data_IF_806744824413
#
_entry.id   IF_806744824413
#
_cell.length_a   1.000
_cell.length_b   1.000
_cell.length_c   1.000
_cell.angle_alpha   90.00
_cell.angle_beta   90.00
_cell.angle_gamma   90.00
#
_symmetry.space_group_name_H-M   'P 1'
#
loop_
_entity.id
_entity.type
_entity.pdbx_description
1 polymer ?
#
# COMPACT_ATOMS: atom_id res chain seq x y z
N UNK A 1 -8.59 -5.97 -4.24
CA UNK A 1 -7.86 -6.74 -5.12
C UNK A 1 -6.96 -8.10 -5.24
N UNK A 2 -6.87 -9.05 -6.00
CA UNK A 2 -6.23 -10.01 -6.02
C UNK A 2 -4.83 -10.44 -6.42
N UNK A 3 -3.87 -10.14 -5.51
CA UNK A 3 -2.54 -10.69 -6.48
C UNK A 3 -2.21 -12.08 -6.74
N UNK A 4 -2.92 -11.81 -7.94
CA UNK A 4 -3.45 -12.94 -8.56
C UNK A 4 -2.52 -13.78 -10.41
N UNK A 5 -1.67 -14.61 -10.13
CA UNK A 5 -1.61 -15.00 -12.06
C UNK A 5 -2.61 -15.53 -12.66
N UNK A 6 -2.16 -15.09 -13.43
CA UNK A 6 -2.92 -15.39 -14.72
C UNK A 6 -2.68 -16.94 -15.50
N UNK A 7 -3.15 -17.78 -15.71
CA UNK A 7 -2.49 -19.00 -16.70
C UNK A 7 -2.15 -18.90 -17.59
N UNK A 8 -2.93 -18.16 -18.88
CA UNK A 8 -2.62 -17.68 -20.02
C UNK A 8 -1.78 -16.45 -20.49
N UNK A 9 -0.68 -16.14 -19.64
CA UNK A 9 0.11 -14.89 -20.00
C UNK A 9 1.37 -15.35 -18.97
N UNK A 10 2.35 -14.46 -19.62
CA UNK A 10 3.57 -15.00 -19.00
C UNK A 10 3.82 -14.29 -17.94
N UNK A 11 4.75 -14.58 -16.79
CA UNK A 11 5.20 -14.53 -15.80
C UNK A 11 5.36 -12.70 -15.75
N UNK A 12 6.37 -12.17 -16.57
CA UNK A 12 6.64 -10.60 -16.47
C UNK A 12 5.57 -9.97 -17.07
N UNK A 13 4.37 -10.52 -18.15
CA UNK A 13 3.32 -9.30 -18.19
C UNK A 13 2.07 -9.89 -17.03
N UNK A 14 2.33 -10.85 -16.21
CA UNK A 14 1.69 -10.63 -15.04
C UNK A 14 1.80 -9.80 -13.77
N UNK A 15 3.08 -10.06 -13.51
CA UNK A 15 4.21 -9.01 -12.33
C UNK A 15 3.79 -7.30 -12.96
N UNK A 16 3.94 -7.17 -14.34
CA UNK A 16 3.37 -5.74 -15.02
C UNK A 16 2.70 -5.74 -14.63
N UNK A 17 0.82 -6.16 -14.98
CA UNK A 17 -0.53 -6.17 -14.87
C UNK A 17 -0.34 -6.14 -13.17
N UNK A 18 0.10 -6.55 -12.25
CA UNK A 18 -0.43 -6.51 -10.81
C UNK A 18 0.33 -5.23 -10.42
N UNK A 19 1.79 -4.91 -10.86
CA UNK A 19 2.81 -3.69 -10.52
C UNK A 19 1.39 -2.43 -10.56
N UNK A 20 0.97 -2.47 -11.73
CA UNK A 20 0.09 -1.25 -12.47
C UNK A 20 -1.39 -1.23 -11.81
N UNK A 21 -1.82 -2.38 -11.39
CA UNK A 21 -3.28 -2.40 -10.64
C UNK A 21 -2.80 -1.76 -9.35
N UNK A 22 -1.59 -2.12 -9.06
CA UNK A 22 -1.38 -1.26 -7.20
C UNK A 22 -1.20 -0.33 -7.02
N UNK A 23 -0.57 0.64 -8.64
CA UNK A 23 -0.62 2.31 -8.85
C UNK A 23 -1.85 2.48 -9.07
N UNK A 24 -2.48 2.14 -9.84
CA UNK A 24 -4.29 2.88 -10.06
C UNK A 24 -4.80 2.44 -8.86
N UNK A 25 -5.32 1.08 -8.05
CA UNK A 25 -5.11 1.48 -6.68
C UNK A 25 -5.23 2.14 -5.91
N UNK A 26 -3.68 2.68 -5.74
CA UNK A 26 -3.18 4.02 -5.02
C UNK A 26 -4.24 5.42 -5.20
N UNK A 27 -4.32 5.52 -6.45
CA UNK A 27 -4.13 6.56 -7.37
C UNK A 27 -6.43 6.65 -6.64
N UNK A 28 -7.07 5.08 -6.98
CA UNK A 28 -8.54 5.59 -6.91
C UNK A 28 -8.60 5.88 -5.34
N UNK A 29 -7.46 5.47 -4.31
CA UNK A 29 -7.81 5.51 -2.80
C UNK A 29 -7.44 7.23 -2.71
N UNK A 30 -6.74 7.65 -3.15
CA UNK A 30 -5.85 9.11 -3.02
C UNK A 30 -6.74 10.24 -3.76
N UNK A 31 -8.00 10.00 -4.76
CA UNK A 31 -8.73 11.31 -5.32
C UNK A 31 -10.06 10.51 -4.81
N UNK A 32 -10.64 9.68 -3.82
CA UNK A 32 -11.66 8.98 -3.54
C UNK A 32 -12.52 8.78 -4.20
N UNK A 33 -12.07 8.08 -5.44
CA UNK A 33 -12.89 7.41 -6.33
C UNK A 33 -13.76 5.86 -5.83
N UNK A 34 -12.99 5.30 -4.63
CA UNK A 34 -13.40 4.01 -4.04
C UNK A 34 -13.29 4.12 -2.44
N UNK A 35 -14.11 4.09 -1.89
CA UNK A 35 -14.57 3.81 -0.33
C UNK A 35 -13.48 2.45 -0.22
N UNK A 36 -12.57 3.10 1.26
CA UNK A 36 -11.38 2.19 1.75
C UNK A 36 -12.18 1.19 2.78
N UNK A 37 -11.82 0.56 2.92
CA UNK A 37 -11.82 -0.89 3.90
C UNK A 37 -11.67 -0.27 5.45
N UNK A 38 -10.28 0.62 5.28
CA UNK A 38 -9.98 1.43 6.99
C UNK A 38 -9.89 2.61 6.38
N UNK A 39 -8.96 3.34 6.12
CA UNK A 39 -8.41 4.64 5.38
C UNK A 39 -8.08 4.76 4.28
N UNK A 40 -8.42 5.83 3.86
CA UNK A 40 -7.84 6.27 1.98
C UNK A 40 -6.04 5.72 2.65
N UNK A 41 -5.51 6.54 3.22
CA UNK A 41 -4.14 6.55 3.28
C UNK A 41 -3.53 5.54 3.46
N UNK A 42 -4.11 4.60 4.60
CA UNK A 42 -3.63 2.91 5.15
C UNK A 42 -4.00 1.88 3.66
N UNK A 43 -4.75 2.15 2.68
CA UNK A 43 -5.07 1.45 1.76
C UNK A 43 -4.49 1.55 0.50
N UNK A 44 -4.09 3.15 -0.12
CA UNK A 44 -2.48 4.27 -0.54
C UNK A 44 -1.48 3.48 0.09
N UNK A 45 -1.17 3.85 1.24
CA UNK A 45 0.06 3.11 1.19
C UNK A 45 0.09 1.53 1.51
N UNK A 46 -0.83 0.47 1.85
CA UNK A 46 -0.85 -0.96 1.11
C UNK A 46 -0.93 -1.18 -0.53
N UNK A 47 -1.15 -0.32 -1.24
CA UNK A 47 -1.28 -0.52 -2.54
C UNK A 47 0.66 -0.13 -2.69
N UNK A 48 1.09 0.72 -2.59
CA UNK A 48 2.40 1.32 -2.73
C UNK A 48 3.44 0.06 -2.38
N UNK A 49 2.84 -0.14 -1.20
CA UNK A 49 3.84 -1.82 -0.75
C UNK A 49 3.79 -2.57 -1.57
N UNK A 50 2.55 -2.90 -1.92
CA UNK A 50 2.46 -4.20 -2.54
C UNK A 50 2.86 -4.12 -4.06
N UNK A 51 3.04 -2.70 -4.74
CA UNK A 51 3.85 -2.75 -5.97
C UNK A 51 5.34 -2.56 -5.85
N UNK A 52 5.94 -2.04 -4.69
CA UNK A 52 7.28 -2.50 -4.26
C UNK A 52 7.31 -4.09 -4.13
N UNK A 53 6.84 -4.66 -3.25
CA UNK A 53 6.61 -6.36 -3.68
C UNK A 53 7.13 -7.21 -4.84
N UNK A 54 5.94 -6.46 -5.80
CA UNK A 54 5.90 -6.76 -7.16
C UNK A 54 7.20 -6.74 -7.97
N UNK A 55 7.62 -5.61 -8.09
CA UNK A 55 8.77 -4.66 -8.38
C UNK A 55 10.15 -5.72 -8.06
N UNK A 56 10.27 -6.08 -6.38
CA UNK A 56 11.51 -6.76 -5.58
C UNK A 56 11.60 -8.07 -6.53
N UNK A 57 10.64 -8.99 -7.01
CA UNK A 57 10.35 -10.45 -7.98
C UNK A 57 10.91 -9.97 -9.06
N UNK A 58 11.17 -9.22 -9.59
CA UNK A 58 11.68 -8.67 -10.95
C UNK A 58 13.11 -8.34 -11.36
N UNK A 59 13.87 -8.03 -9.88
CA UNK A 59 14.89 -7.45 -9.73
C UNK A 59 16.39 -7.62 -10.89
N UNK A 60 16.28 -8.90 -10.88
CA UNK A 60 17.28 -9.25 -10.98
C UNK A 60 17.08 -9.01 -12.76
N UNK A 61 16.24 -9.71 -13.42
CA UNK A 61 15.88 -9.60 -15.02
C UNK A 61 15.44 -7.84 -15.24
N UNK A 62 15.22 -6.97 -14.33
CA UNK A 62 15.21 -5.47 -14.66
C UNK A 62 16.75 -4.92 -14.60
N UNK A 63 17.52 -5.52 -13.54
CA UNK A 63 18.95 -4.59 -13.69
C UNK A 63 18.77 -3.89 -12.03
N UNK A 64 19.77 -3.88 -11.39
CA UNK A 64 19.68 -3.10 -9.97
C UNK A 64 19.41 -1.66 -10.19
N UNK A 65 19.96 -0.82 -11.47
CA UNK A 65 19.71 0.54 -11.41
C UNK A 65 18.68 0.66 -12.20
N UNK A 66 17.59 -0.15 -12.25
CA UNK A 66 16.50 0.20 -12.99
C UNK A 66 14.89 -0.29 -12.05
N UNK A 67 15.93 -1.13 -11.14
CA UNK A 67 14.73 -1.67 -9.38
C UNK A 67 14.94 -0.50 -8.91
N UNK A 68 16.10 -0.15 -8.75
CA UNK A 68 16.60 1.29 -7.53
C UNK A 68 15.50 2.41 -7.98
N UNK A 69 15.60 2.73 -8.51
CA UNK A 69 14.85 4.06 -9.75
C UNK A 69 13.78 3.64 -9.54
N UNK A 70 12.77 2.90 -9.53
CA UNK A 70 11.42 2.41 -9.29
C UNK A 70 11.17 2.31 -8.06
N UNK A 71 11.78 1.47 -7.31
CA UNK A 71 11.92 1.28 -5.89
C UNK A 71 11.30 2.95 -5.06
N UNK A 72 12.86 3.45 -5.23
CA UNK A 72 12.74 5.08 -4.76
C UNK A 72 11.30 5.63 -4.66
N UNK A 73 10.89 5.71 -6.26
CA UNK A 73 9.78 6.56 -6.96
C UNK A 73 8.87 6.05 -5.89
N UNK A 74 8.24 4.91 -5.56
CA UNK A 74 7.11 4.68 -4.90
C UNK A 74 7.38 4.50 -3.63
N UNK A 75 8.59 4.72 -2.90
CA UNK A 75 9.38 4.77 -1.52
C UNK A 75 9.06 6.49 -1.57
N UNK A 76 9.72 7.26 -2.05
CA UNK A 76 9.08 9.11 -2.20
C UNK A 76 7.83 8.99 -2.17
N UNK A 77 6.79 8.60 -2.80
CA UNK A 77 5.83 8.84 -2.96
C UNK A 77 5.19 8.97 -1.40
N UNK A 78 5.41 7.40 -0.75
CA UNK A 78 4.82 6.81 0.45
C UNK A 78 5.31 7.86 1.39
N UNK A 79 6.16 8.75 1.51
CA UNK A 79 7.02 9.61 2.32
C UNK A 79 5.92 10.91 2.39
N UNK A 80 5.28 11.34 1.20
CA UNK A 80 4.73 12.06 1.42
C UNK A 80 3.09 12.32 1.83
N UNK A 81 3.04 11.04 2.36
CA UNK A 81 1.56 10.78 2.97
C UNK A 81 2.08 9.95 4.77
N UNK A 82 3.32 10.59 4.75
CA UNK A 82 3.75 9.97 6.25
C UNK A 82 3.32 10.47 7.30
N UNK A 83 3.20 11.75 7.41
CA UNK A 83 2.24 12.57 8.29
C UNK A 83 1.33 12.74 8.66
N UNK A 84 0.51 12.59 7.46
CA UNK A 84 -1.02 11.79 7.75
C UNK A 84 -1.38 10.55 8.02
N UNK A 85 -0.70 9.68 7.71
CA UNK A 85 -0.90 8.51 8.28
C UNK A 85 -0.50 8.61 9.89
N UNK A 86 0.78 8.87 10.31
CA UNK A 86 1.07 9.59 11.95
C UNK A 86 -0.23 9.52 12.39
N UNK A 87 -0.42 10.76 12.28
CA UNK A 87 -1.57 11.63 13.06
C UNK A 87 -2.95 10.54 13.04
N UNK A 88 -3.35 10.07 11.71
CA UNK A 88 -4.93 8.68 11.96
C UNK A 88 -3.86 7.65 12.91
N UNK A 89 -2.76 7.13 12.88
CA UNK A 89 -2.42 5.98 13.56
C UNK A 89 -2.59 6.14 15.47
N UNK A 90 -2.12 7.73 15.77
CA UNK A 90 -1.62 8.70 16.34
C UNK A 90 -3.56 8.37 17.42
N UNK A 91 -4.46 9.16 16.65
CA UNK A 91 -5.56 8.73 16.86
C UNK A 91 -6.80 7.79 16.95
N UNK A 92 -6.44 6.83 16.14
CA UNK A 92 -6.40 5.29 16.53
C UNK A 92 -6.13 4.50 17.59
N UNK A 93 -4.49 5.04 18.33
CA UNK A 93 -4.26 4.86 19.27
C UNK A 93 -4.82 5.08 20.46
N UNK A 94 -5.42 6.71 20.60
CA UNK A 94 -6.09 7.43 21.57
C UNK A 94 -7.48 6.50 21.65
N UNK A 95 -8.66 6.67 20.68
CA UNK A 95 -9.53 5.57 20.56
C UNK A 95 -9.17 4.53 21.15
N UNK A 96 -8.71 3.40 21.22
CA UNK A 96 -7.80 1.62 21.63
C UNK A 96 -7.96 1.81 23.25
N UNK A 97 -7.28 2.89 23.51
CA UNK A 97 -6.94 3.05 24.78
C UNK A 97 -7.77 4.00 25.78
N UNK A 98 -8.42 4.38 25.28
CA UNK A 98 -9.96 5.25 25.84
C UNK A 98 -11.21 3.41 26.10
N UNK A 99 -11.33 3.34 25.14
CA UNK A 99 -11.94 1.47 24.71
C UNK A 99 -11.88 0.69 25.83
N UNK A 100 -10.55 0.84 26.39
CA UNK A 100 -9.74 -0.71 27.02
C UNK A 100 -9.56 0.06 28.37
N UNK A 101 -9.85 1.76 28.72
CA UNK A 101 -10.06 2.38 30.37
C UNK A 101 -11.75 2.07 30.45
N UNK A 102 -12.23 2.28 29.36
CA UNK A 102 -13.67 2.01 29.74
C UNK A 102 -14.27 0.47 30.25
N UNK A 103 -13.53 -0.52 29.63
CA UNK A 103 -13.99 -2.03 29.93
C UNK A 103 -13.46 -2.20 31.44
N UNK A 104 -12.48 -1.88 31.54
CA UNK A 104 -11.69 -1.71 32.66
C UNK A 104 -12.52 -1.22 33.99
N UNK A 105 -13.23 0.09 33.81
CA UNK A 105 -14.04 0.97 34.89
C UNK A 105 -15.50 0.11 34.82
N UNK A 106 -15.92 -0.63 33.83
CA UNK A 106 -17.06 -1.20 34.47
C UNK A 106 -16.94 -2.98 34.68
N UNK A 107 -15.55 -3.16 35.49
CA UNK A 107 -15.59 -4.62 35.62
C UNK A 107 -14.99 -4.14 37.24
#
# INVERSE_FOLDING_TARGET
MSFQLRRNQILGANLQRICRKQVEGALEMVRGEKEANDTPVHETRKHLKKARAALQMVSDEIGRPRFKKQDHCFRDIARLISDVRDAEVRLQTVRQLQEITRRTSQQ
#
